data_IF_055306458765
#
_entry.id   IF_055306458765
#
_cell.length_a   1.000
_cell.length_b   1.000
_cell.length_c   1.000
_cell.angle_alpha   90.00
_cell.angle_beta   90.00
_cell.angle_gamma   90.00
#
_symmetry.space_group_name_H-M   'P 1'
#
loop_
_entity.id
_entity.type
_entity.pdbx_description
1 polymer ?
#
# COMPACT_ATOMS: atom_id res chain seq x y z
N UNK A 1 13.52 -16.74 8.15
CA UNK A 1 13.17 -17.74 6.99
C UNK A 1 12.67 -16.34 5.66
N UNK A 2 13.44 -16.83 4.49
CA UNK A 2 13.37 -16.09 3.58
C UNK A 2 11.63 -16.57 3.21
N UNK A 3 11.36 -15.11 2.68
CA UNK A 3 9.53 -15.81 1.75
C UNK A 3 10.20 -16.74 0.60
N UNK A 4 9.21 -18.00 0.42
CA UNK A 4 9.59 -18.34 -0.74
C UNK A 4 8.72 -17.23 -1.83
N UNK A 5 9.58 -17.35 -3.25
CA UNK A 5 8.89 -16.64 -3.92
C UNK A 5 8.09 -17.85 -4.60
N UNK A 6 6.52 -17.17 -4.96
CA UNK A 6 5.44 -17.77 -5.60
C UNK A 6 5.53 -18.07 -7.24
N UNK A 7 5.71 -19.83 -7.67
CA UNK A 7 5.78 -19.99 -8.40
C UNK A 7 4.87 -19.90 -9.86
N UNK A 8 4.44 -20.02 -10.81
CA UNK A 8 3.43 -19.92 -11.95
C UNK A 8 2.55 -21.30 -11.77
N UNK A 9 3.00 -22.08 -11.90
CA UNK A 9 2.63 -23.52 -11.16
C UNK A 9 1.52 -23.15 -10.29
N UNK A 10 1.93 -22.61 -8.90
CA UNK A 10 1.43 -22.51 -8.14
C UNK A 10 0.15 -21.15 -7.99
N UNK A 11 0.48 -20.10 -8.85
CA UNK A 11 -0.60 -19.34 -9.09
C UNK A 11 -0.98 -19.47 -9.85
N UNK A 12 -1.54 -20.63 -10.89
CA UNK A 12 -2.41 -21.50 -11.69
C UNK A 12 -2.97 -22.23 -10.82
N UNK A 13 -2.98 -22.80 -10.26
CA UNK A 13 -3.76 -23.22 -8.93
C UNK A 13 -4.42 -22.69 -8.58
N UNK A 14 -3.59 -21.13 -7.76
CA UNK A 14 -4.69 -20.58 -7.23
C UNK A 14 -6.10 -19.94 -8.21
N UNK A 15 -5.46 -19.75 -9.67
CA UNK A 15 -6.70 -18.93 -10.36
C UNK A 15 -7.91 -19.85 -10.34
N UNK A 16 -7.34 -21.42 -11.41
CA UNK A 16 -8.23 -21.95 -11.05
C UNK A 16 -9.09 -22.58 -10.35
N UNK A 17 -9.28 -22.56 -8.84
CA UNK A 17 -9.60 -22.76 -7.66
C UNK A 17 -10.87 -21.70 -7.50
N UNK A 18 -10.48 -20.13 -7.87
CA UNK A 18 -11.52 -19.32 -7.88
C UNK A 18 -12.20 -18.72 -8.91
N UNK A 19 -12.52 -19.66 -10.12
CA UNK A 19 -12.86 -19.67 -11.67
C UNK A 19 -14.30 -20.49 -11.37
N UNK A 20 -14.06 -21.47 -10.14
CA UNK A 20 -15.06 -22.78 -9.89
C UNK A 20 -15.91 -22.81 -8.84
N UNK A 21 -15.51 -21.59 -7.88
CA UNK A 21 -16.22 -21.97 -6.57
C UNK A 21 -15.81 -21.05 -5.53
N UNK A 22 -16.49 -20.82 -4.29
CA UNK A 22 -15.88 -19.78 -3.28
C UNK A 22 -14.51 -19.93 -2.63
N UNK A 23 -13.47 -19.15 -2.71
CA UNK A 23 -12.34 -19.04 -2.59
C UNK A 23 -12.03 -20.56 -1.00
N UNK A 24 -11.59 -21.48 -1.07
CA UNK A 24 -11.40 -22.63 0.26
C UNK A 24 -10.10 -22.36 -0.28
N UNK A 25 -8.86 -21.33 0.55
CA UNK A 25 -7.84 -21.76 0.91
C UNK A 25 -7.00 -22.96 1.36
N UNK A 26 -7.64 -23.29 2.14
CA UNK A 26 -7.54 -24.90 2.90
C UNK A 26 -7.56 -25.90 2.29
N UNK A 27 -8.10 -25.99 1.02
CA UNK A 27 -7.90 -26.58 -0.17
C UNK A 27 -6.87 -26.53 -0.99
N UNK A 28 -6.82 -25.10 -1.34
CA UNK A 28 -5.46 -24.69 -2.40
C UNK A 28 -4.11 -25.22 -1.43
N UNK A 29 -3.80 -24.79 -0.19
CA UNK A 29 -2.64 -25.77 0.57
C UNK A 29 -2.99 -27.30 0.25
N UNK A 30 -3.60 -27.97 0.18
CA UNK A 30 -3.43 -29.55 -0.21
C UNK A 30 -2.48 -29.69 -0.97
N UNK A 31 -3.19 -28.57 -2.41
CA UNK A 31 -2.00 -28.93 -3.75
C UNK A 31 -1.09 -28.30 -3.66
N UNK A 32 -0.89 -27.27 -2.52
CA UNK A 32 0.63 -26.51 -2.79
C UNK A 32 1.11 -26.41 -1.42
N UNK A 33 1.26 -27.33 -1.05
CA UNK A 33 1.52 -27.66 0.77
C UNK A 33 3.19 -26.79 1.23
N UNK A 34 3.65 -26.10 0.61
CA UNK A 34 4.97 -25.53 0.88
C UNK A 34 4.41 -24.11 1.26
N UNK A 35 3.70 -23.46 0.54
CA UNK A 35 2.65 -22.45 1.24
C UNK A 35 1.47 -22.50 2.37
N UNK A 36 1.91 -21.34 3.03
CA UNK A 36 1.03 -21.36 4.19
C UNK A 36 -0.78 -20.77 3.31
N UNK A 37 -1.95 -21.04 3.97
CA UNK A 37 -3.07 -20.41 3.70
C UNK A 37 -3.07 -19.30 4.01
N UNK A 38 -1.95 -18.47 4.84
CA UNK A 38 -2.38 -17.39 4.92
C UNK A 38 -1.10 -16.06 3.14
N UNK A 39 -0.16 -17.11 3.14
CA UNK A 39 0.17 -16.59 1.89
C UNK A 39 -0.36 -17.11 0.59
N UNK A 40 -0.70 -17.82 0.71
CA UNK A 40 -1.84 -17.70 -0.57
C UNK A 40 -2.95 -17.07 -0.82
N UNK A 41 -3.54 -17.10 0.76
CA UNK A 41 -4.60 -15.67 0.14
C UNK A 41 -3.99 -14.14 0.09
N UNK A 42 -2.86 -14.11 0.53
CA UNK A 42 -1.97 -12.53 0.64
C UNK A 42 -1.37 -12.69 -0.67
N UNK A 43 -1.35 -13.91 -1.23
CA UNK A 43 -0.79 -13.76 -2.87
C UNK A 43 -2.13 -13.05 -4.01
N UNK A 44 -3.23 -14.12 -3.69
CA UNK A 44 -4.87 -13.52 -4.09
C UNK A 44 -5.04 -11.96 -4.05
N UNK A 45 -5.37 -11.63 -2.89
CA UNK A 45 -5.85 -10.21 -2.59
C UNK A 45 -4.55 -9.22 -3.41
N UNK A 46 -3.91 -9.60 -2.97
CA UNK A 46 -2.49 -8.46 -3.39
C UNK A 46 -1.99 -8.38 -5.17
N UNK A 47 -2.23 -9.95 -5.90
CA UNK A 47 -1.59 -10.15 -7.32
C UNK A 47 -2.37 -10.80 -7.91
N UNK A 48 -3.42 -11.50 -7.65
CA UNK A 48 -4.12 -12.90 -8.48
C UNK A 48 -5.62 -12.40 -8.44
N UNK A 49 -5.93 -11.60 -7.73
CA UNK A 49 -7.23 -11.05 -7.92
C UNK A 49 -7.40 -10.07 -9.32
N UNK A 50 -8.81 -10.87 -10.35
CA UNK A 50 -8.93 -10.46 -11.92
C UNK A 50 -9.15 -9.22 -11.57
N UNK A 51 -9.66 -8.78 -10.39
CA UNK A 51 -10.78 -7.24 -10.56
C UNK A 51 -9.22 -6.52 -9.78
N UNK A 52 -8.24 -6.40 -9.72
CA UNK A 52 -7.17 -5.72 -9.19
C UNK A 52 -6.84 -5.00 -10.42
N UNK A 53 -6.40 -3.70 -10.48
CA UNK A 53 -6.09 -3.13 -11.34
C UNK A 53 -4.35 -2.65 -11.23
N UNK A 54 -3.38 -3.44 -11.80
CA UNK A 54 -1.82 -3.80 -11.52
C UNK A 54 -1.07 -2.52 -12.06
N UNK A 55 -1.99 -1.54 -12.83
CA UNK A 55 -0.82 -0.26 -13.49
C UNK A 55 -0.11 0.28 -12.45
N UNK A 56 0.64 1.41 -13.10
CA UNK A 56 1.14 2.06 -11.88
C UNK A 56 0.14 2.99 -11.45
N UNK A 57 0.55 3.44 -9.92
CA UNK A 57 -0.42 4.68 -9.80
C UNK A 57 -0.31 5.93 -10.55
N UNK A 58 -1.02 6.53 -11.01
CA UNK A 58 -1.20 7.61 -11.80
C UNK A 58 -0.96 8.60 -10.83
N UNK A 59 -0.88 10.53 -11.13
CA UNK A 59 -0.65 11.56 -10.34
C UNK A 59 -2.30 11.45 -9.32
N UNK A 60 -2.87 11.19 -10.37
CA UNK A 60 -4.34 11.16 -9.56
C UNK A 60 -4.84 10.28 -8.29
N UNK A 61 -4.72 9.23 -8.23
CA UNK A 61 -4.24 8.36 -7.55
C UNK A 61 -3.65 8.60 -6.68
N UNK A 62 -2.07 9.27 -6.85
CA UNK A 62 -1.38 9.30 -5.87
C UNK A 62 -1.55 10.29 -4.75
N UNK A 63 -1.93 11.65 -5.62
CA UNK A 63 -2.33 13.15 -4.43
C UNK A 63 -3.90 12.57 -3.68
N UNK A 64 -4.49 11.43 -4.05
CA UNK A 64 -5.66 10.97 -3.66
C UNK A 64 -5.60 10.10 -2.42
N UNK A 65 -4.40 8.95 -3.03
CA UNK A 65 -3.74 8.47 -1.37
C UNK A 65 -3.36 9.48 -0.53
N UNK A 66 -2.28 10.36 -0.74
CA UNK A 66 -2.08 11.22 0.10
C UNK A 66 -3.00 12.06 1.24
N UNK A 67 -3.97 12.44 0.21
CA UNK A 67 -5.02 13.16 1.07
C UNK A 67 -5.61 12.64 1.80
N UNK A 68 -6.18 11.34 1.19
CA UNK A 68 -7.03 10.37 2.43
C UNK A 68 -6.30 9.97 3.49
N UNK A 69 -5.14 9.83 3.35
CA UNK A 69 -4.19 9.19 4.79
C UNK A 69 -3.86 10.38 5.28
N UNK A 70 -4.14 11.56 4.90
CA UNK A 70 -3.85 12.83 5.89
C UNK A 70 -5.00 13.12 6.81
N UNK A 71 -6.61 12.70 6.42
CA UNK A 71 -8.15 13.37 6.71
C UNK A 71 -8.17 11.81 7.44
N UNK A 72 -7.74 10.47 7.32
CA UNK A 72 -8.03 10.04 8.04
C UNK A 72 -6.84 9.35 8.57
N UNK A 73 -6.05 10.01 9.14
CA UNK A 73 -5.08 9.38 10.10
C UNK A 73 -5.64 9.28 11.43
N UNK A 74 -5.89 8.02 12.29
CA UNK A 74 -5.98 8.15 13.72
C UNK A 74 -4.44 8.14 14.18
N UNK A 75 -5.08 8.78 16.09
CA UNK A 75 -3.91 9.10 16.89
C UNK A 75 -2.72 8.02 17.03
N UNK A 76 -1.55 8.74 16.73
CA UNK A 76 0.21 8.32 16.67
C UNK A 76 0.24 7.93 15.25
N UNK A 77 -0.38 8.20 14.57
CA UNK A 77 -0.63 7.87 12.94
C UNK A 77 -0.60 7.20 12.47
N UNK A 78 -2.13 6.29 12.75
CA UNK A 78 -2.30 4.66 12.76
C UNK A 78 -3.08 5.13 11.32
N UNK A 79 -3.00 4.28 10.60
CA UNK A 79 -3.99 4.55 9.20
C UNK A 79 -4.72 3.49 8.92
N UNK A 80 -6.20 3.40 8.60
CA UNK A 80 -7.17 2.17 8.53
C UNK A 80 -6.97 2.10 6.80
N UNK A 81 -6.24 1.45 6.60
CA UNK A 81 -6.17 1.14 4.81
C UNK A 81 -7.31 0.75 3.95
N UNK A 82 -7.96 -0.46 5.14
CA UNK A 82 -9.67 -1.26 4.56
C UNK A 82 -10.17 -0.18 4.36
N UNK A 83 -10.54 1.28 4.74
CA UNK A 83 -11.36 2.21 5.10
C UNK A 83 -10.68 3.09 3.23
N UNK A 84 -10.19 2.87 3.15
CA UNK A 84 -9.57 3.76 2.03
C UNK A 84 -9.27 3.17 0.98
N UNK A 85 -9.51 1.57 0.26
CA UNK A 85 -9.58 1.06 -0.55
C UNK A 85 -11.27 1.03 -1.30
N UNK A 86 -12.30 1.47 -0.66
CA UNK A 86 -13.17 1.81 -1.51
C UNK A 86 -13.58 3.01 -1.91
N UNK A 87 -13.12 3.92 -1.04
CA UNK A 87 -12.88 5.61 -1.87
C UNK A 87 -11.77 5.79 -2.71
N UNK A 88 -10.79 4.99 -2.79
CA UNK A 88 -9.85 5.29 -3.53
C UNK A 88 -10.33 4.26 -4.85
N UNK A 89 -11.14 3.36 -4.73
CA UNK A 89 -11.77 2.77 -5.96
C UNK A 89 -13.49 3.44 -6.87
N UNK A 90 -14.12 3.86 -6.16
CA UNK A 90 -15.37 4.97 -5.75
C UNK A 90 -14.69 6.12 -6.85
N UNK A 91 -13.50 6.76 -6.63
CA UNK A 91 -13.06 7.69 -7.07
C UNK A 91 -12.62 7.76 -8.34
N UNK A 92 -11.59 6.37 -8.68
CA UNK A 92 -10.77 6.15 -9.63
C UNK A 92 -11.36 5.48 -10.83
N UNK A 93 -12.32 4.38 -9.93
CA UNK A 93 -12.61 3.06 -10.92
C UNK A 93 -11.61 1.98 -11.11
N UNK A 94 -10.57 2.33 -10.29
CA UNK A 94 -9.94 1.08 -10.19
C UNK A 94 -9.58 0.36 -9.01
N UNK A 95 -9.63 -0.86 -8.91
CA UNK A 95 -9.32 -1.51 -7.82
C UNK A 95 -8.16 -1.65 -7.55
N UNK A 96 -7.45 -1.28 -6.37
CA UNK A 96 -5.95 -1.08 -6.35
C UNK A 96 -6.03 -2.07 -4.54
N UNK A 97 -4.97 -2.58 -4.81
CA UNK A 97 -4.57 -3.86 -3.36
C UNK A 97 -4.16 -2.90 -2.00
N UNK A 98 -4.71 -3.51 -1.20
CA UNK A 98 -3.91 -2.91 0.15
C UNK A 98 -2.45 -2.50 0.04
N UNK A 99 -2.00 -3.75 -0.37
CA UNK A 99 -0.43 -3.66 -0.27
C UNK A 99 -0.09 -2.62 -1.29
N UNK A 100 -0.98 -2.46 -2.53
CA UNK A 100 -0.19 -1.30 -3.23
C UNK A 100 -0.68 0.39 -2.77
N UNK A 101 -1.17 0.71 -2.32
CA UNK A 101 -1.35 2.06 -0.90
C UNK A 101 -0.28 1.77 -0.23
N UNK A 102 -0.43 1.03 0.82
CA UNK A 102 0.77 0.79 1.55
C UNK A 102 2.09 1.24 1.04
N UNK A 103 2.63 0.60 0.20
CA UNK A 103 3.95 0.17 -0.55
C UNK A 103 4.19 1.87 -1.40
N UNK A 104 2.98 2.46 -1.87
CA UNK A 104 3.31 3.90 -2.46
C UNK A 104 3.56 4.62 -1.17
N UNK A 105 2.60 5.06 0.06
CA UNK A 105 2.67 5.89 1.13
C UNK A 105 3.88 5.39 2.23
N UNK A 106 4.22 3.96 1.93
CA UNK A 106 5.98 4.09 3.09
C UNK A 106 6.91 4.42 1.95
N UNK A 107 7.24 4.44 0.65
CA UNK A 107 7.92 4.41 0.27
C UNK A 107 8.06 6.02 -0.35
N UNK A 108 7.15 7.10 -0.31
CA UNK A 108 6.33 8.70 -0.22
C UNK A 108 7.19 8.93 0.88
N UNK A 109 6.66 8.72 1.76
CA UNK A 109 7.21 9.24 3.63
C UNK A 109 8.51 9.22 3.40
N UNK A 110 9.19 8.24 2.91
CA UNK A 110 10.29 7.86 3.37
C UNK A 110 11.38 8.54 2.22
N UNK A 111 10.96 8.97 1.16
CA UNK A 111 11.86 10.38 0.50
C UNK A 111 11.30 11.76 1.00
N UNK A 112 10.59 11.73 1.11
CA UNK A 112 10.07 13.10 1.71
C UNK A 112 11.21 13.16 3.39
N UNK A 113 11.18 12.06 4.06
CA UNK A 113 12.14 12.29 5.21
C UNK A 113 13.28 12.46 4.99
N UNK A 114 14.05 11.62 3.90
CA UNK A 114 15.45 11.66 3.94
C UNK A 114 15.62 12.95 3.24
N UNK A 115 14.53 13.37 1.82
CA UNK A 115 14.86 14.92 1.27
C UNK A 115 15.15 16.24 2.73
N UNK A 116 13.92 15.61 3.82
CA UNK A 116 14.44 16.72 4.97
C UNK A 116 15.57 16.40 5.85
N UNK A 117 15.83 15.79 5.92
CA UNK A 117 17.07 15.36 6.44
C UNK A 117 18.37 15.97 5.89
N UNK A 118 18.45 16.92 6.49
CA UNK A 118 20.15 18.06 6.81
C UNK A 118 20.18 17.52 7.68
N UNK A 119 21.84 16.73 7.92
CA UNK A 119 22.51 16.61 9.64
C UNK A 119 23.22 18.18 9.44
N UNK A 120 22.81 18.63 10.42
CA UNK A 120 23.01 19.50 10.81
C UNK A 120 25.03 19.80 11.23
N UNK A 121 25.60 20.14 10.64
CA UNK A 121 27.17 20.12 11.05
C UNK A 121 26.87 21.25 12.30
N UNK A 122 27.24 20.97 13.48
CA UNK A 122 27.91 22.22 14.42
C UNK A 122 26.81 22.89 15.22
N UNK A 123 27.07 23.53 16.29
CA UNK A 123 26.34 23.64 17.43
C UNK A 123 24.94 24.39 17.88
N UNK A 124 24.64 24.07 18.92
CA UNK A 124 23.77 24.90 19.90
C UNK A 124 21.85 25.00 19.09
N UNK A 125 21.04 23.97 20.09
CA UNK A 125 19.57 24.40 20.15
C UNK A 125 18.92 23.80 18.94
N UNK A 126 18.62 22.30 18.94
CA UNK A 126 17.67 21.87 17.88
C UNK A 126 16.63 22.21 18.58
N UNK A 127 15.92 22.91 17.59
CA UNK A 127 13.94 23.30 17.41
C UNK A 127 13.68 21.74 16.65
N UNK A 128 13.66 20.72 17.04
CA UNK A 128 13.10 19.32 16.66
C UNK A 128 11.57 19.78 15.61
N UNK A 129 11.55 20.16 14.24
CA UNK A 129 10.68 20.33 13.45
C UNK A 129 9.94 18.74 12.96
N UNK A 130 8.62 18.90 13.99
CA UNK A 130 7.57 18.01 13.53
C UNK A 130 7.71 17.41 12.50
N UNK A 131 7.78 15.86 12.74
CA UNK A 131 7.62 14.73 11.47
C UNK A 131 6.60 15.41 10.85
N UNK A 132 5.73 15.77 11.33
CA UNK A 132 4.06 15.94 11.02
C UNK A 132 4.27 17.47 10.52
N UNK A 133 4.83 18.28 10.87
CA UNK A 133 5.00 19.81 10.18
C UNK A 133 5.66 19.77 8.69
N UNK A 134 6.72 18.72 8.61
CA UNK A 134 7.11 18.44 7.37
C UNK A 134 6.38 18.08 6.38
N UNK A 135 5.49 16.99 6.71
CA UNK A 135 4.57 16.54 5.95
C UNK A 135 3.42 17.21 5.31
N UNK A 136 3.56 17.99 6.73
CA UNK A 136 2.48 19.27 6.33
C UNK A 136 3.03 20.37 5.20
N UNK A 137 3.87 20.98 5.64
CA UNK A 137 4.70 21.99 4.68
C UNK A 137 4.71 21.28 2.92
N UNK A 138 5.29 20.33 3.08
CA UNK A 138 5.71 19.54 1.80
C UNK A 138 4.47 19.36 0.94
N UNK A 139 3.33 18.90 1.41
CA UNK A 139 1.42 19.23 1.29
C UNK A 139 1.20 20.34 0.47
N UNK A 140 1.55 21.38 1.60
CA UNK A 140 0.95 22.85 0.91
C UNK A 140 1.83 23.44 -0.38
N UNK A 141 2.94 23.04 -0.64
CA UNK A 141 3.75 22.84 -2.21
C UNK A 141 2.65 22.35 -3.29
N UNK A 142 2.01 21.48 -2.92
CA UNK A 142 0.83 20.50 -3.94
C UNK A 142 -0.06 21.09 -3.89
N UNK A 143 -0.46 21.99 -3.32
CA UNK A 143 -1.94 22.91 -3.28
C UNK A 143 -1.94 23.93 -4.69
N UNK A 144 -1.82 23.34 -5.79
CA UNK A 144 -2.24 24.05 -7.35
C UNK A 144 -3.83 24.26 -6.76
N UNK A 145 -4.15 24.62 -6.55
CA UNK A 145 -5.45 25.65 -7.23
C UNK A 145 -5.14 27.14 -7.51
N UNK A 146 -4.83 27.05 -8.72
CA UNK A 146 -4.67 28.13 -9.39
C UNK A 146 -5.02 28.30 -10.96
#
# INVERSE_FOLDING_TARGET
>A
MRKSKFNEKADGIILNHTENNSICYAEIRKKIPEYTTKQIRQRWKNQLDPALCHDRLDESEETLIIELVKNNQGPNGKIHWINLIPIVKAMTGKSRSENKLKNFWYSKRGQLLSKNYKPSRDDDGVQEISRLDILCQETLKYDFLR
#
